data_IF_524548645042
#
_entry.id   IF_524548645042
#
_cell.length_a   1.000
_cell.length_b   1.000
_cell.length_c   1.000
_cell.angle_alpha   90.00
_cell.angle_beta   90.00
_cell.angle_gamma   90.00
#
_symmetry.space_group_name_H-M   'P 1'
#
loop_
_entity.id
_entity.type
_entity.pdbx_description
1 polymer ?
#
# COMPACT_ATOMS: atom_id res chain seq x y z
N UNK A 1 5.34 -21.23 -8.73
CA UNK A 1 4.35 -20.33 -7.24
C UNK A 1 4.06 -18.89 -7.87
N UNK A 2 2.40 -18.75 -7.75
CA UNK A 2 2.15 -17.74 -8.25
C UNK A 2 1.61 -17.12 -7.22
N UNK A 3 2.06 -15.88 -6.71
CA UNK A 3 1.71 -15.92 -5.68
C UNK A 3 0.35 -15.03 -6.12
N UNK A 4 -0.65 -14.26 -4.69
CA UNK A 4 -1.34 -13.20 -5.37
C UNK A 4 -1.42 -12.07 -4.27
N UNK A 5 -1.04 -11.00 -5.69
CA UNK A 5 -1.28 -9.64 -4.83
C UNK A 5 -2.35 -8.91 -5.16
N UNK A 6 -2.69 -8.10 -3.77
CA UNK A 6 -4.24 -7.33 -4.37
C UNK A 6 -3.67 -6.09 -3.72
N UNK A 7 -3.46 -4.89 -4.56
CA UNK A 7 -3.41 -3.70 -4.57
C UNK A 7 -4.59 -2.77 -4.40
N UNK A 8 -4.74 -2.01 -2.72
CA UNK A 8 -6.19 -1.51 -2.82
C UNK A 8 -5.82 0.03 -2.83
N UNK A 9 -6.33 1.22 -3.49
CA UNK A 9 -6.14 2.18 -4.23
C UNK A 9 -7.34 3.28 -4.00
N UNK A 10 -7.72 4.29 -4.55
CA UNK A 10 -8.19 5.22 -4.98
C UNK A 10 -9.17 4.81 -5.80
N UNK A 11 -8.96 3.86 -6.95
CA UNK A 11 -9.51 3.82 -7.90
C UNK A 11 -9.90 2.13 -7.78
N UNK A 12 -9.88 1.68 -6.36
CA UNK A 12 -10.39 0.10 -6.50
C UNK A 12 -9.36 -0.82 -5.78
N UNK A 13 -9.52 -2.26 -6.11
CA UNK A 13 -8.99 -3.35 -5.44
C UNK A 13 -8.23 -4.16 -6.88
N UNK A 14 -7.05 -3.97 -7.26
CA UNK A 14 -6.27 -4.36 -8.20
C UNK A 14 -5.89 -5.63 -7.66
N UNK A 15 -6.42 -6.89 -8.69
CA UNK A 15 -5.62 -8.20 -7.86
C UNK A 15 -4.66 -8.57 -9.71
N UNK A 16 -3.69 -9.14 -9.00
CA UNK A 16 -2.83 -9.76 -9.83
C UNK A 16 -3.59 -10.36 -11.33
N UNK A 17 -3.70 -10.20 -11.94
CA UNK A 17 -4.17 -10.33 -14.01
C UNK A 17 -4.48 -8.96 -13.93
N UNK A 18 -4.61 -7.57 -14.06
CA UNK A 18 -4.49 -6.33 -14.66
C UNK A 18 -5.81 -6.06 -15.20
N UNK A 19 -6.95 -6.64 -14.17
CA UNK A 19 -8.56 -6.38 -14.57
C UNK A 19 -8.74 -5.57 -13.08
N UNK A 20 -8.95 -4.30 -13.36
CA UNK A 20 -9.45 -3.03 -12.56
C UNK A 20 -10.82 -3.51 -12.47
N UNK A 21 -11.07 -3.97 -11.12
CA UNK A 21 -12.56 -3.42 -11.05
C UNK A 21 -12.68 -1.89 -10.28
N UNK A 22 -13.32 -1.32 -10.60
CA UNK A 22 -14.20 -0.27 -10.01
C UNK A 22 -15.72 -0.95 -9.11
N UNK A 23 -15.64 -0.25 -8.29
CA UNK A 23 -16.29 -0.43 -7.48
C UNK A 23 -16.52 -1.94 -6.48
N UNK A 24 -15.49 -2.98 -6.60
CA UNK A 24 -15.36 -3.84 -5.69
C UNK A 24 -15.83 -3.40 -4.44
N UNK A 25 -16.91 -4.03 -3.79
CA UNK A 25 -17.39 -3.53 -2.22
C UNK A 25 -16.75 -4.56 -1.65
N UNK A 26 -16.56 -4.05 0.14
CA UNK A 26 -15.90 -4.24 1.08
C UNK A 26 -16.44 -5.89 1.07
N UNK A 27 -17.09 -6.35 0.68
CA UNK A 27 -17.29 -8.30 0.77
C UNK A 27 -16.39 -8.83 -0.11
N UNK A 28 -16.05 -8.04 -1.37
CA UNK A 28 -15.19 -8.51 -2.45
C UNK A 28 -13.57 -8.43 -1.92
N UNK A 29 -13.00 -7.42 -1.20
CA UNK A 29 -11.62 -6.97 -0.87
C UNK A 29 -11.58 -8.20 0.10
N UNK A 30 -12.88 -8.43 1.18
CA UNK A 30 -12.46 -9.49 2.57
C UNK A 30 -12.04 -10.87 1.63
N UNK A 31 -12.82 -11.05 0.55
CA UNK A 31 -12.58 -12.48 0.06
C UNK A 31 -11.54 -12.58 -0.74
N UNK A 32 -10.93 -11.27 -1.30
CA UNK A 32 -9.27 -11.74 -1.58
C UNK A 32 -8.00 -11.79 -0.93
N UNK A 33 -8.78 -10.81 0.31
CA UNK A 33 -7.54 -10.65 1.35
C UNK A 33 -7.20 -12.05 2.23
N UNK A 34 -8.15 -12.83 2.33
CA UNK A 34 -7.93 -14.50 2.80
C UNK A 34 -7.29 -15.48 1.75
N UNK A 35 -6.95 -14.90 0.64
CA UNK A 35 -6.09 -15.90 -0.29
C UNK A 35 -4.97 -14.84 -0.83
N UNK A 36 -5.22 -13.96 -0.58
CA UNK A 36 -3.90 -12.69 -1.12
C UNK A 36 -2.47 -13.46 -0.26
N UNK A 37 -1.19 -13.52 -0.98
CA UNK A 37 0.43 -13.95 -0.28
C UNK A 37 0.54 -12.20 -0.29
N UNK A 38 0.60 -11.57 -0.44
CA UNK A 38 0.79 -9.64 -0.38
C UNK A 38 -0.26 -9.04 -0.36
N UNK A 39 -0.59 -7.95 0.26
CA UNK A 39 -1.82 -7.02 0.46
C UNK A 39 -0.92 -5.13 0.21
N UNK A 40 -1.34 -4.80 -0.69
CA UNK A 40 -0.54 -3.42 -0.70
C UNK A 40 -1.66 -2.40 -0.28
N UNK A 41 -1.34 -1.21 0.03
CA UNK A 41 -2.54 -0.52 0.45
C UNK A 41 -1.42 1.41 0.16
N UNK A 42 -2.12 2.01 -1.57
CA UNK A 42 -1.56 2.92 -1.53
C UNK A 42 -3.00 3.81 -1.80
N UNK A 43 -3.94 4.19 -0.60
CA UNK A 43 -4.78 5.78 -0.99
C UNK A 43 -4.18 6.84 -0.63
N UNK A 44 -4.75 7.74 -0.61
CA UNK A 44 -4.84 8.96 -0.73
C UNK A 44 -5.68 9.48 -0.23
N UNK A 45 -5.58 10.78 0.85
CA UNK A 45 -6.78 11.45 0.91
C UNK A 45 -6.55 12.49 0.79
N UNK A 46 -7.90 13.52 0.43
CA UNK A 46 -8.06 15.21 0.26
C UNK A 46 -7.79 15.94 1.42
N UNK A 47 -8.35 15.20 2.61
CA UNK A 47 -8.36 15.90 3.73
C UNK A 47 -7.79 15.22 5.16
N UNK A 48 -6.83 14.57 4.58
CA UNK A 48 -5.49 14.70 5.58
C UNK A 48 -5.36 12.86 5.76
N UNK A 49 -6.07 12.39 6.64
CA UNK A 49 -6.07 11.28 7.39
C UNK A 49 -6.24 10.03 6.05
N UNK A 50 -5.52 9.28 6.12
CA UNK A 50 -6.18 7.98 4.79
C UNK A 50 -7.54 7.66 5.60
N UNK A 51 -8.76 6.92 5.20
CA UNK A 51 -9.64 6.02 5.53
C UNK A 51 -9.10 4.73 5.92
N UNK A 52 -9.36 4.04 6.77
CA UNK A 52 -9.08 2.37 6.83
C UNK A 52 -10.31 1.83 6.42
N UNK A 53 -9.75 1.24 5.10
CA UNK A 53 -10.67 0.20 4.62
C UNK A 53 -10.56 -1.06 4.77
N UNK A 54 -9.61 -1.52 5.35
CA UNK A 54 -8.88 -2.88 5.69
C UNK A 54 -9.21 -2.85 7.30
N UNK A 55 -10.28 -3.94 8.07
CA UNK A 55 -10.63 -3.87 8.99
C UNK A 55 -9.39 -5.25 9.87
N UNK A 56 -9.36 -4.97 11.48
CA UNK A 56 -8.79 -5.78 12.02
C UNK A 56 -9.19 -7.09 11.73
N UNK A 57 -10.50 -7.71 11.27
CA UNK A 57 -11.10 -8.59 11.35
C UNK A 57 -10.96 -9.27 9.85
N UNK A 58 -10.67 -8.43 8.99
CA UNK A 58 -9.97 -8.50 7.66
C UNK A 58 -8.54 -9.16 7.58
N UNK A 59 -7.65 -8.22 8.38
CA UNK A 59 -6.47 -8.73 8.56
C UNK A 59 -6.31 -10.17 9.40
N UNK A 60 -7.14 -10.19 10.65
CA UNK A 60 -6.99 -11.33 11.06
C UNK A 60 -7.38 -12.94 10.08
N UNK A 61 -8.23 -13.03 9.18
CA UNK A 61 -8.89 -13.91 8.29
C UNK A 61 -7.90 -14.12 6.74
N UNK A 62 -6.18 -12.97 6.68
CA UNK A 62 -5.33 -13.43 6.55
C UNK A 62 -4.50 -14.73 6.67
N UNK A 63 -4.17 -14.99 5.50
CA UNK A 63 -3.17 -16.61 5.62
C UNK A 63 -2.04 -16.26 6.23
N UNK A 64 -1.69 -17.31 7.62
CA UNK A 64 -0.56 -16.73 7.85
C UNK A 64 0.66 -16.78 6.96
N UNK A 65 2.04 -15.82 7.40
CA UNK A 65 3.25 -15.36 6.54
C UNK A 65 2.76 -14.83 5.39
N UNK A 66 1.67 -14.36 5.51
CA UNK A 66 0.76 -13.19 3.95
C UNK A 66 1.73 -11.91 4.59
N UNK A 67 1.80 -10.88 3.70
CA UNK A 67 2.27 -9.56 3.94
C UNK A 67 1.22 -8.39 3.56
N UNK A 68 1.42 -7.29 4.55
CA UNK A 68 0.75 -6.32 4.06
C UNK A 68 2.07 -4.68 4.38
N UNK A 69 1.92 -4.39 2.89
CA UNK A 69 3.06 -3.64 2.29
C UNK A 69 1.67 -2.08 2.89
N UNK A 70 1.79 -0.94 4.30
CA UNK A 70 0.99 -0.07 3.73
C UNK A 70 1.38 1.03 3.34
N UNK A 71 1.92 1.29 1.87
CA UNK A 71 2.35 2.78 1.61
C UNK A 71 1.62 4.21 2.11
N UNK A 72 0.37 3.86 2.84
CA UNK A 72 -0.54 5.14 3.17
C UNK A 72 -0.16 5.32 4.46
N UNK A 73 0.96 4.69 5.26
CA UNK A 73 1.36 4.85 6.50
C UNK A 73 1.55 6.73 6.77
N UNK A 74 2.21 6.82 6.13
CA UNK A 74 2.53 8.77 6.13
C UNK A 74 1.59 9.29 6.73
N UNK A 75 0.17 9.08 6.43
CA UNK A 75 -1.05 9.18 6.83
C UNK A 75 -2.40 8.87 7.24
N UNK A 76 -1.53 7.79 8.09
CA UNK A 76 -1.94 6.72 9.09
C UNK A 76 -2.38 5.97 8.34
N UNK A 77 -2.25 5.44 7.49
CA UNK A 77 -2.43 3.57 7.08
C UNK A 77 -3.69 4.14 6.68
N UNK A 78 -4.18 2.77 5.71
CA UNK A 78 -5.27 2.39 5.54
C UNK A 78 -5.69 0.74 5.80
N UNK A 79 -4.96 0.25 6.62
CA UNK A 79 -5.27 -0.99 8.04
C UNK A 79 -5.41 -0.91 8.77
N UNK A 80 -6.45 -0.96 9.56
CA UNK A 80 -6.83 -0.78 10.93
C UNK A 80 -5.38 -1.42 11.92
N UNK A 81 -5.57 -2.35 11.83
CA UNK A 81 -3.81 -3.22 12.43
C UNK A 81 -2.34 -1.91 11.69
N UNK A 82 -2.48 -1.58 10.98
CA UNK A 82 -0.87 -0.63 10.94
C UNK A 82 -0.57 0.22 11.62
N UNK A 83 0.67 0.02 12.32
CA UNK A 83 1.60 0.76 12.90
C UNK A 83 2.61 1.51 12.57
N UNK A 84 3.07 2.25 12.92
CA UNK A 84 4.50 2.98 12.47
C UNK A 84 5.53 2.02 12.41
N UNK A 85 6.30 1.78 11.49
CA UNK A 85 7.92 1.25 11.63
C UNK A 85 9.13 2.45 11.21
N UNK A 86 10.16 1.46 11.31
CA UNK A 86 11.02 2.46 10.93
C UNK A 86 12.53 1.56 9.95
N UNK A 87 13.01 2.09 8.99
CA UNK A 87 14.07 1.77 8.26
C UNK A 87 14.99 0.60 9.02
N UNK A 88 15.31 0.74 10.74
CA UNK A 88 15.94 -0.23 11.12
C UNK A 88 14.95 -1.54 11.71
N UNK A 89 13.89 -0.94 11.78
CA UNK A 89 12.69 -1.99 12.02
C UNK A 89 11.60 -2.36 11.51
N UNK A 90 12.00 -2.29 10.24
CA UNK A 90 10.87 -2.50 9.31
C UNK A 90 10.18 -3.23 8.96
N UNK A 91 9.52 -4.25 10.04
CA UNK A 91 8.37 -5.33 10.26
C UNK A 91 7.92 -5.62 11.88
N UNK A 92 6.89 -5.78 11.95
CA UNK A 92 6.19 -6.55 12.80
C UNK A 92 5.18 -7.56 12.23
N UNK A 93 4.96 -8.43 13.42
CA UNK A 93 3.44 -9.52 13.43
C UNK A 93 2.73 -9.61 13.79
N UNK A 94 1.37 -9.16 13.28
CA UNK A 94 -0.13 -9.30 13.99
C UNK A 94 -0.80 -10.17 13.19
N UNK A 95 -1.61 -11.12 14.54
CA UNK A 95 -2.15 -12.25 13.59
C UNK A 95 -1.27 -13.09 12.52
N UNK A 96 -0.50 -13.37 12.94
CA UNK A 96 0.66 -14.15 12.01
C UNK A 96 0.95 -13.53 10.20
N UNK A 97 0.40 -12.23 10.30
CA UNK A 97 0.48 -11.47 8.85
C UNK A 97 1.52 -10.45 9.66
N UNK A 98 2.51 -10.75 8.52
CA UNK A 98 3.75 -9.71 8.81
C UNK A 98 3.57 -8.21 7.86
N UNK A 99 3.85 -7.03 8.74
CA UNK A 99 3.14 -5.86 8.51
C UNK A 99 4.66 -5.31 8.15
N UNK A 100 4.52 -4.28 6.89
CA UNK A 100 5.44 -3.39 6.07
C UNK A 100 4.85 -1.84 6.60
N UNK A 101 5.41 -1.08 7.68
CA UNK A 101 4.68 0.26 7.71
C UNK A 101 5.52 1.15 7.69
N UNK A 102 6.73 1.31 6.94
CA UNK A 102 7.97 2.29 7.18
C UNK A 102 7.70 3.49 6.51
N UNK A 103 7.12 4.58 7.07
CA UNK A 103 7.21 5.62 6.67
C UNK A 103 7.93 5.81 5.62
N UNK A 104 7.91 7.14 4.45
CA UNK A 104 8.98 7.76 3.54
C UNK A 104 9.88 6.93 2.81
N UNK A 105 9.15 5.44 2.36
CA UNK A 105 9.57 4.73 1.49
C UNK A 105 11.04 4.93 0.73
N UNK A 106 10.54 5.70 0.04
CA UNK A 106 11.80 6.56 -0.98
C UNK A 106 12.92 6.69 -0.43
N UNK A 107 12.88 7.44 0.82
CA UNK A 107 14.30 7.40 1.41
C UNK A 107 14.98 6.55 1.78
N UNK A 108 14.18 5.53 1.71
CA UNK A 108 15.33 4.03 1.49
C UNK A 108 16.20 3.68 0.80
N UNK A 109 15.91 4.42 -0.89
CA UNK A 109 16.26 4.18 -2.10
C UNK A 109 16.32 5.63 -2.86
N UNK A 110 16.95 6.46 -1.74
CA UNK A 110 17.36 8.39 -2.16
C UNK A 110 17.45 7.89 -3.71
N UNK A 111 18.77 7.27 -4.42
CA UNK A 111 19.13 7.56 -5.20
C UNK A 111 18.16 7.80 -6.81
N UNK A 112 17.01 6.62 -6.72
CA UNK A 112 16.48 5.87 -7.74
C UNK A 112 14.84 6.77 -7.28
N UNK A 113 15.01 7.45 -6.49
CA UNK A 113 13.72 8.26 -6.05
C UNK A 113 13.87 9.97 -6.38
N UNK A 114 15.58 10.26 -6.16
CA UNK A 114 15.93 11.45 -6.92
C UNK A 114 15.91 11.40 -8.46
N UNK A 115 16.44 10.34 -9.26
CA UNK A 115 15.97 10.69 -10.52
C UNK A 115 14.98 10.43 -11.30
N UNK A 116 13.64 9.47 -10.25
CA UNK A 116 12.44 9.83 -10.79
C UNK A 116 11.78 10.75 -10.38
N UNK A 117 11.83 11.82 -9.64
CA UNK A 117 11.39 13.26 -9.68
C UNK A 117 11.84 14.12 -10.63
N UNK A 118 13.31 13.94 -10.94
CA UNK A 118 14.14 14.88 -11.74
C UNK A 118 13.65 14.33 -12.95
N UNK A 119 13.13 13.16 -13.39
CA UNK A 119 12.69 13.11 -14.72
C UNK A 119 11.42 12.99 -14.83
N UNK A 120 10.70 13.84 -14.40
CA UNK A 120 9.49 14.26 -14.30
C UNK A 120 9.00 15.66 -14.25
N UNK A 121 10.07 16.52 -13.58
CA UNK A 121 10.38 17.73 -12.75
C UNK A 121 10.74 18.50 -14.19
N UNK A 122 12.01 17.85 -14.56
CA UNK A 122 12.79 18.56 -16.12
C UNK A 122 12.21 19.03 -16.83
N UNK A 123 10.93 18.29 -17.56
CA UNK A 123 10.30 18.71 -18.63
C UNK A 123 9.48 20.03 -18.43
N UNK A 124 8.44 19.86 -17.25
CA UNK A 124 8.19 21.26 -16.27
C UNK A 124 8.97 22.07 -16.40
N UNK A 125 10.13 22.21 -15.51
CA UNK A 125 11.15 23.65 -15.64
C UNK A 125 11.69 23.82 -17.09
N UNK A 126 11.49 23.26 -17.82
CA UNK A 126 12.12 23.31 -19.32
C UNK A 126 10.89 23.93 -19.82
N UNK A 127 9.91 23.73 -19.69
CA UNK A 127 8.73 24.29 -20.72
C UNK A 127 8.20 25.37 -19.71
N UNK A 128 8.06 25.94 -18.65
CA UNK A 128 8.20 26.78 -17.57
C UNK A 128 9.41 28.68 -17.95
N UNK A 129 10.45 28.30 -18.13
CA UNK A 129 11.48 28.74 -18.94
C UNK A 129 11.78 29.25 -19.74
N UNK A 130 10.58 28.70 -20.82
CA UNK A 130 10.21 29.55 -22.05
C UNK A 130 9.59 30.47 -22.32
#
# INVERSE_FOLDING_TARGET
>A
MRGTVVGITERGVVIEEWRFHQGAGMRMLAKQLKTCEVAVGALSSQTGRTPIVVTEEMVSSMRTGSVIIDVSIDRGGCFETSEITTHQSPVYTKYGVIHYCVPNIPSGFARTASQAISNVLMPLLLEAGE
#
